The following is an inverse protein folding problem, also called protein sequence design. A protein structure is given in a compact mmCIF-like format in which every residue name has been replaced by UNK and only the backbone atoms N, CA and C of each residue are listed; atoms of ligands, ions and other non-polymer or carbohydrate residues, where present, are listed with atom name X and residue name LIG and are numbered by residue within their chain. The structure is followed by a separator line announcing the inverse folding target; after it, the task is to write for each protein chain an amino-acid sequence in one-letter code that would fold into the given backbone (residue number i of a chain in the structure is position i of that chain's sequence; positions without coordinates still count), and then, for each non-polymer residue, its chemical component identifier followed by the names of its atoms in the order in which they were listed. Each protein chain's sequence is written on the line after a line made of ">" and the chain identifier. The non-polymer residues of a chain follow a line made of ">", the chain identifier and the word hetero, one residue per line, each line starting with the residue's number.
data_IF_037647591928
#
_entry.id   IF_037647591928
#
_cell.length_a   1.000
_cell.length_b   1.000
_cell.length_c   1.000
_cell.angle_alpha   90.00
_cell.angle_beta   90.00
_cell.angle_gamma   90.00
#
_symmetry.space_group_name_H-M   'P 1'
#
loop_
_entity.id
_entity.type
_entity.pdbx_description
1 polymer ?
#
# COMPACT_ATOMS: atom_id res chain seq x y z
N UNK A 1 9.13 3.55 -9.86
CA UNK A 1 8.02 4.80 -10.05
C UNK A 1 7.13 4.07 -10.09
N UNK A 2 6.66 2.47 -9.90
CA UNK A 2 5.37 1.94 -9.58
C UNK A 2 5.61 1.87 -8.05
N UNK A 3 6.77 2.26 -7.04
CA UNK A 3 6.31 2.02 -5.23
C UNK A 3 5.82 3.19 -5.22
N UNK A 4 5.05 4.24 -5.63
CA UNK A 4 4.24 5.51 -5.29
C UNK A 4 3.02 4.58 -5.64
N UNK A 5 2.49 3.49 -6.27
CA UNK A 5 1.31 3.46 -6.18
C UNK A 5 0.38 2.37 -4.79
N UNK A 6 1.47 1.89 -4.13
CA UNK A 6 1.41 1.40 -2.93
C UNK A 6 1.13 2.04 -1.81
N UNK A 7 1.41 3.76 -2.08
CA UNK A 7 1.26 4.72 -0.84
C UNK A 7 0.20 5.34 -0.40
N UNK A 8 -0.40 4.89 0.79
CA UNK A 8 -1.46 5.71 1.05
C UNK A 8 -2.26 6.72 0.76
N UNK A 9 -3.37 6.55 0.42
CA UNK A 9 -3.86 8.14 -0.07
C UNK A 9 -3.25 8.50 -2.18
N UNK A 10 -2.24 7.68 -2.22
CA UNK A 10 -2.05 8.21 -3.88
C UNK A 10 -3.10 7.49 -4.77
N UNK A 11 -3.70 8.75 -5.27
CA UNK A 11 -4.28 8.41 -6.19
C UNK A 11 -4.42 9.43 -7.81
N UNK A 12 -5.02 8.89 -8.89
CA UNK A 12 -4.58 9.38 -10.27
C UNK A 12 -5.91 10.31 -10.31
N UNK A 13 -7.42 9.51 -9.74
CA UNK A 13 -8.44 10.33 -10.03
C UNK A 13 -8.72 11.70 -9.00
N UNK A 14 -9.56 12.63 -9.54
CA UNK A 14 -9.47 13.53 -8.55
C UNK A 14 -10.73 13.40 -7.48
N UNK A 15 -10.48 14.15 -6.27
CA UNK A 15 -10.88 13.99 -5.13
C UNK A 15 -12.72 13.34 -5.34
N UNK A 16 -13.38 12.57 -4.91
CA UNK A 16 -14.59 11.84 -5.19
C UNK A 16 -15.46 12.93 -4.43
N UNK A 17 -16.31 13.50 -4.79
CA UNK A 17 -17.37 14.49 -4.22
C UNK A 17 -18.44 13.69 -3.96
N UNK A 18 -18.46 13.45 -2.73
CA UNK A 18 -19.53 12.17 -2.05
C UNK A 18 -21.06 12.85 -2.14
N UNK A 19 -21.42 13.53 -3.47
CA UNK A 19 -22.67 13.75 -4.26
C UNK A 19 -23.26 11.93 -4.24
N UNK A 20 -24.13 11.55 -3.49
CA UNK A 20 -25.00 10.67 -3.37
C UNK A 20 -24.76 9.09 -2.84
N UNK A 21 -25.80 8.07 -2.94
CA UNK A 21 -25.35 6.66 -2.97
C UNK A 21 -24.35 6.06 -3.74
N UNK A 22 -24.11 6.67 -4.75
CA UNK A 22 -22.62 6.16 -5.71
C UNK A 22 -21.55 6.83 -5.31
N UNK A 23 -20.92 5.73 -4.27
CA UNK A 23 -19.68 5.65 -3.90
C UNK A 23 -18.58 5.69 -5.43
N UNK A 24 -17.66 6.76 -5.35
CA UNK A 24 -17.02 6.76 -6.56
C UNK A 24 -15.68 5.66 -6.57
N UNK A 25 -15.81 5.12 -7.78
CA UNK A 25 -14.91 3.74 -7.90
C UNK A 25 -13.34 3.94 -7.58
N UNK A 26 -12.62 5.19 -7.71
CA UNK A 26 -11.60 5.67 -7.62
C UNK A 26 -11.89 7.13 -7.13
N UNK A 27 -10.13 7.55 -6.54
CA UNK A 27 -10.32 8.86 -6.21
C UNK A 27 -9.31 9.02 -4.27
N UNK A 28 -9.93 7.69 -3.76
CA UNK A 28 -9.09 7.60 -2.02
C UNK A 28 -7.57 7.17 -2.07
N UNK A 29 -7.38 6.68 -3.16
CA UNK A 29 -6.15 5.85 -2.42
C UNK A 29 -5.43 5.23 -1.96
N UNK A 30 -6.96 4.09 -1.01
CA UNK A 30 -6.29 3.19 0.32
C UNK A 30 -6.59 1.29 -0.73
N UNK A 31 -7.19 1.55 -1.64
CA UNK A 31 -7.21 -0.26 -2.27
C UNK A 31 -6.02 -0.72 -2.15
N UNK A 32 -5.39 -0.40 -3.04
CA UNK A 32 -4.39 -0.86 -3.30
C UNK A 32 -3.38 -1.78 -2.19
N UNK A 33 -2.90 -0.19 -1.27
CA UNK A 33 -2.51 -0.19 -0.04
C UNK A 33 -2.55 -1.44 0.72
N UNK A 34 -4.09 -1.53 0.82
CA UNK A 34 -4.71 -2.14 1.48
C UNK A 34 -4.98 -3.74 1.07
N UNK A 35 -5.00 -3.73 0.08
CA UNK A 35 -4.98 -5.33 -1.15
C UNK A 35 -3.75 -5.83 -0.61
N UNK A 36 -2.87 -4.92 -0.15
CA UNK A 36 -1.31 -5.70 -0.39
C UNK A 36 -1.16 -6.35 1.25
N UNK A 37 -1.64 -5.20 2.37
CA UNK A 37 -1.63 -5.79 3.57
C UNK A 37 -2.64 -7.11 3.60
N UNK A 38 -3.90 -6.93 3.19
CA UNK A 38 -4.22 -8.24 3.51
C UNK A 38 -3.80 -9.76 2.92
N UNK A 39 -2.81 -9.63 1.71
CA UNK A 39 -2.38 -10.58 1.34
C UNK A 39 -1.62 -10.70 2.16
N UNK A 40 -0.25 -9.58 3.04
CA UNK A 40 0.62 -9.90 4.08
C UNK A 40 0.56 -10.71 5.30
N UNK A 41 -0.79 -10.43 5.72
CA UNK A 41 -1.27 -10.74 6.54
C UNK A 41 -0.99 -12.63 6.81
N UNK A 42 -1.43 -13.11 5.96
CA UNK A 42 -1.17 -14.42 5.46
C UNK A 42 -0.14 -14.94 5.15
N UNK A 43 0.89 -14.09 5.08
CA UNK A 43 2.63 -14.06 4.56
C UNK A 43 2.54 -14.41 2.95
N UNK A 44 1.54 -13.93 2.04
CA UNK A 44 1.52 -13.49 0.65
C UNK A 44 2.27 -12.30 0.28
N UNK A 45 1.67 -11.82 -0.85
CA UNK A 45 2.65 -10.36 -1.53
C UNK A 45 1.50 -10.14 -2.50
N UNK A 46 1.06 -8.86 -2.72
CA UNK A 46 0.67 -8.33 -4.29
C UNK A 46 1.50 -7.52 -4.75
N UNK A 47 2.05 -7.91 -6.06
CA UNK A 47 2.83 -7.33 -6.92
C UNK A 47 1.83 -7.03 -8.26
N UNK A 48 1.95 -5.71 -8.54
CA UNK A 48 1.40 -5.03 -9.39
C UNK A 48 2.38 -4.79 -10.86
N UNK A 49 2.73 -4.87 -12.37
CA UNK A 49 3.32 -5.12 -13.14
C UNK A 49 2.60 -4.30 -13.94
N UNK A 50 2.86 -2.85 -14.62
CA UNK A 50 2.50 -2.37 -16.02
C UNK A 50 3.67 -2.17 -16.98
N UNK A 51 2.97 -1.83 -18.42
CA UNK A 51 4.04 -2.08 -19.16
C UNK A 51 2.98 -0.45 -20.09
N UNK A 52 3.76 0.34 -20.20
CA UNK A 52 2.89 1.32 -20.88
C UNK A 52 2.48 1.09 -22.40
N UNK A 53 1.37 1.80 -22.96
CA UNK A 53 0.93 0.72 -24.07
C UNK A 53 0.33 0.02 -23.95
N UNK A 54 0.31 -1.23 -23.39
CA UNK A 54 -0.41 -2.42 -23.08
C UNK A 54 -1.29 -2.55 -22.21
N UNK A 55 -1.00 -1.86 -20.88
CA UNK A 55 -1.92 -2.73 -20.02
C UNK A 55 -0.96 -2.85 -18.56
N UNK A 56 -1.88 -3.48 -17.65
CA UNK A 56 -1.80 -3.34 -16.07
C UNK A 56 -2.07 -5.06 -15.65
N UNK A 57 -1.00 -5.42 -14.94
CA UNK A 57 -0.87 -6.63 -14.58
C UNK A 57 -0.83 -6.76 -13.23
N UNK A 58 -1.66 -7.84 -12.34
CA UNK A 58 -1.49 -7.70 -11.02
C UNK A 58 -1.68 -8.99 -10.35
N UNK A 59 -0.78 -9.13 -9.44
CA UNK A 59 -0.14 -11.00 -9.46
C UNK A 59 -0.48 -11.00 -7.65
N UNK A 60 -1.74 -11.69 -7.42
CA UNK A 60 -1.56 -12.39 -5.83
C UNK A 60 -0.85 -13.08 -5.66
N UNK A 61 -0.18 -13.30 -4.56
CA UNK A 61 0.67 -14.46 -3.95
C UNK A 61 0.00 -15.29 -2.99
N UNK A 62 -0.65 -16.03 -2.74
CA UNK A 62 -1.18 -16.78 -1.16
C UNK A 62 -0.05 -18.42 -0.80
N UNK A 63 -0.30 -18.37 0.24
CA UNK A 63 -0.14 -20.07 0.86
C UNK A 63 -1.15 -20.67 0.28
N UNK A 64 -0.82 -21.82 -0.61
CA UNK A 64 -1.66 -22.92 -1.37
C UNK A 64 -2.29 -23.78 0.08
N UNK A 65 -1.02 -23.95 1.66
CA UNK A 65 -1.71 -24.81 2.25
C UNK A 65 -2.26 -23.76 3.99
N UNK A 66 -3.16 -24.02 4.47
CA UNK A 66 -3.18 -23.50 5.61
C UNK A 66 -2.71 -23.29 6.77
N UNK A 67 -1.97 -24.64 7.12
CA UNK A 67 -1.61 -24.38 8.37
C UNK A 67 -0.06 -24.12 8.62
N UNK A 68 0.53 -23.22 6.81
CA UNK A 68 1.65 -22.79 7.13
C UNK A 68 1.14 -21.73 6.79
N UNK A 69 0.11 -20.88 6.86
CA UNK A 69 -0.17 -19.65 7.30
C UNK A 69 0.18 -18.96 8.23
N UNK A 70 0.89 -18.55 8.79
CA UNK A 70 0.87 -17.67 9.92
C UNK A 70 0.56 -16.46 9.99
N UNK A 71 -0.44 -15.60 11.05
CA UNK A 71 -0.55 -14.51 11.02
C UNK A 71 0.45 -13.50 11.18
N UNK A 72 0.77 -12.53 10.01
CA UNK A 72 1.97 -11.58 10.06
C UNK A 72 1.67 -10.53 10.84
N UNK A 73 1.56 -10.28 12.38
CA UNK A 73 0.79 -9.23 13.18
C UNK A 73 2.62 -8.46 13.41
N UNK A 74 2.16 -6.64 13.36
CA UNK A 74 3.42 -6.07 13.79
C UNK A 74 3.36 -6.68 15.43
N UNK A 75 4.73 -6.68 15.10
CA UNK A 75 5.32 -6.40 17.13
C UNK A 75 6.04 -5.30 17.42
N UNK A 76 5.68 -4.76 18.31
CA UNK A 76 6.08 -3.32 18.86
C UNK A 76 7.69 -4.15 19.35
N UNK A 77 8.62 -3.66 19.03
CA UNK A 77 10.07 -4.38 19.45
C UNK A 77 11.31 -2.88 19.42
N UNK A 78 12.39 -2.80 19.64
CA UNK A 78 13.00 -2.05 20.20
C UNK A 78 13.90 -1.92 18.60
N UNK A 79 13.58 -2.72 17.22
CA UNK A 79 13.89 -2.31 16.10
C UNK A 79 12.50 -1.98 15.26
N UNK A 80 11.52 -1.97 16.22
CA UNK A 80 10.41 -0.97 15.15
C UNK A 80 10.59 0.28 15.92
N UNK A 81 11.30 0.39 17.14
CA UNK A 81 11.48 2.24 17.44
C UNK A 81 12.43 2.73 16.82
N UNK A 82 13.61 1.85 16.64
CA UNK A 82 14.57 2.75 15.21
C UNK A 82 13.95 3.36 14.63
N UNK A 83 12.82 2.98 13.97
CA UNK A 83 12.34 3.34 12.31
C UNK A 83 11.90 4.40 12.40
N UNK A 84 11.11 4.63 13.93
CA UNK A 84 10.21 5.87 14.10
C UNK A 84 10.94 7.35 14.47
N UNK A 85 12.45 6.98 15.11
CA UNK A 85 13.63 8.14 15.49
C UNK A 85 14.10 8.53 14.58
N UNK A 86 13.66 7.88 13.08
CA UNK A 86 14.60 8.51 12.15
C UNK A 86 13.57 9.58 11.80
N UNK A 87 13.67 11.03 12.53
CA UNK A 87 13.01 12.37 11.97
C UNK A 87 13.77 12.43 10.67
N UNK A 88 12.88 13.27 10.02
CA UNK A 88 13.51 13.76 8.67
C UNK A 88 14.03 15.40 9.23
N UNK A 89 15.29 15.19 8.91
CA UNK A 89 16.38 16.38 8.80
C UNK A 89 15.44 17.43 8.18
N UNK A 90 14.59 18.14 8.51
CA UNK A 90 14.40 20.14 8.31
C UNK A 90 15.19 20.73 7.94
N UNK A 91 15.79 20.07 6.48
CA UNK A 91 16.71 21.08 5.62
C UNK A 91 16.18 22.91 5.73
N UNK A 92 16.52 23.18 6.94
CA UNK A 92 15.83 24.92 6.50
C UNK A 92 16.36 25.23 5.77
N UNK A 93 16.00 26.21 4.92
CA UNK A 93 16.44 27.17 3.52
C UNK A 93 17.47 27.93 4.28
N UNK A 94 18.99 28.19 3.77
CA UNK A 94 19.10 29.00 4.51
C UNK A 94 18.87 30.70 3.49
N UNK A 95 18.29 31.05 4.44
CA UNK A 95 18.42 32.38 4.08
C UNK A 95 17.10 32.74 2.39
#
# INVERSE_FOLDING_TARGET
>A
MMDHLFRYSYSTASLPETIGHNAALAGYGYGLPLSRLYARYFNGDLKVLSMEGYGTDAFLYIKAVPFKTNESIPSYSTSSRNNTSSSPTVSQPLY
#
